data_IF_546592430953
#
_entry.id   IF_546592430953
#
_cell.length_a   1.000
_cell.length_b   1.000
_cell.length_c   1.000
_cell.angle_alpha   90.00
_cell.angle_beta   90.00
_cell.angle_gamma   90.00
#
_symmetry.space_group_name_H-M   'P 1'
#
loop_
_entity.id
_entity.type
_entity.pdbx_description
1 polymer ?
#
# COMPACT_ATOMS: atom_id res chain seq x y z
N UNK A 1 13.98 -19.63 27.45
CA UNK A 1 14.68 -17.78 27.82
C UNK A 1 16.11 -17.57 27.66
N UNK A 2 17.21 -18.29 27.98
CA UNK A 2 18.28 -18.27 27.57
C UNK A 2 18.89 -17.94 26.34
N UNK A 3 18.18 -18.61 25.31
CA UNK A 3 18.01 -18.02 23.55
C UNK A 3 17.38 -16.75 23.66
N UNK A 4 16.55 -16.04 24.25
CA UNK A 4 15.84 -15.19 24.30
C UNK A 4 16.32 -13.54 24.73
N UNK A 5 17.64 -14.31 25.67
CA UNK A 5 18.00 -13.09 26.40
C UNK A 5 19.64 -12.85 25.63
N UNK A 6 19.93 -13.82 25.34
CA UNK A 6 20.96 -13.11 23.82
C UNK A 6 20.34 -12.92 23.18
N UNK A 7 19.45 -12.92 22.00
CA UNK A 7 18.91 -12.23 21.16
C UNK A 7 18.92 -10.45 22.13
N UNK A 8 18.14 -10.86 22.71
CA UNK A 8 17.90 -9.21 23.40
C UNK A 8 19.15 -8.30 23.42
N UNK A 9 19.97 -9.55 24.15
CA UNK A 9 21.44 -8.65 24.25
C UNK A 9 22.12 -8.13 23.18
N UNK A 10 22.22 -9.08 21.89
CA UNK A 10 21.96 -8.88 20.90
C UNK A 10 21.99 -7.48 20.23
N UNK A 11 20.47 -7.42 19.93
CA UNK A 11 19.67 -5.79 19.89
C UNK A 11 20.33 -4.95 20.15
N UNK A 12 20.39 -4.96 21.73
CA UNK A 12 20.91 -3.79 22.39
C UNK A 12 22.33 -3.13 22.08
N UNK A 13 22.90 -4.35 22.07
CA UNK A 13 24.99 -4.07 21.44
C UNK A 13 24.91 -3.91 20.08
N UNK A 14 23.89 -4.10 19.13
CA UNK A 14 23.74 -3.06 17.80
C UNK A 14 23.10 -1.93 17.93
N UNK A 15 22.18 -1.39 18.97
CA UNK A 15 21.66 -0.28 19.21
C UNK A 15 23.03 0.69 19.84
N UNK A 16 23.37 0.10 20.19
CA UNK A 16 24.92 1.08 20.94
C UNK A 16 25.73 1.38 20.07
N UNK A 17 26.22 0.07 19.01
CA UNK A 17 27.17 0.11 18.23
C UNK A 17 26.83 1.50 17.60
N UNK A 18 25.44 1.61 16.54
CA UNK A 18 25.20 2.24 15.40
C UNK A 18 25.23 3.88 16.17
N UNK A 19 24.54 4.59 17.59
CA UNK A 19 25.12 5.52 18.47
C UNK A 19 25.80 5.77 18.20
N UNK A 20 26.50 5.14 18.32
CA UNK A 20 28.25 5.32 18.30
C UNK A 20 28.65 5.16 17.31
N UNK A 21 28.29 5.23 16.00
CA UNK A 21 28.88 5.32 15.23
C UNK A 21 28.45 6.64 13.97
N UNK A 22 27.04 7.19 14.75
CA UNK A 22 26.28 8.26 14.23
C UNK A 22 26.21 9.36 14.95
N UNK A 23 27.04 10.55 13.96
CA UNK A 23 27.28 11.91 14.64
C UNK A 23 25.50 12.29 15.66
N UNK A 24 26.32 13.23 16.64
CA UNK A 24 24.98 13.49 17.63
C UNK A 24 23.86 14.33 16.86
N UNK A 25 24.07 15.01 15.56
CA UNK A 25 23.24 15.72 15.23
C UNK A 25 22.01 14.92 14.36
N UNK A 26 22.70 13.94 14.24
CA UNK A 26 21.84 12.60 13.44
C UNK A 26 21.53 11.43 14.43
N UNK A 27 21.72 11.51 15.28
CA UNK A 27 21.10 10.45 16.30
C UNK A 27 19.34 10.93 16.75
N UNK A 28 18.86 9.74 16.44
CA UNK A 28 17.63 9.24 16.37
C UNK A 28 17.14 8.40 18.15
N UNK A 29 17.99 8.21 19.11
CA UNK A 29 17.89 8.09 20.32
C UNK A 29 19.11 8.10 20.84
N UNK A 30 19.15 7.86 22.59
CA UNK A 30 20.11 8.27 23.59
C UNK A 30 20.42 7.04 24.40
N UNK A 31 21.81 7.22 24.84
CA UNK A 31 22.13 6.01 25.79
C UNK A 31 21.00 5.68 26.67
N UNK A 32 20.21 6.58 27.16
CA UNK A 32 19.05 6.57 28.30
C UNK A 32 18.10 5.83 27.78
N UNK A 33 17.36 6.18 26.38
CA UNK A 33 16.57 5.53 25.71
C UNK A 33 17.14 4.22 25.06
N UNK A 34 18.67 3.90 25.22
CA UNK A 34 18.81 2.51 24.89
C UNK A 34 18.50 1.41 26.16
N UNK A 35 19.04 2.00 27.22
CA UNK A 35 18.64 1.55 28.62
C UNK A 35 17.54 1.36 28.79
N UNK A 36 16.15 1.93 28.72
CA UNK A 36 14.82 2.05 29.14
C UNK A 36 14.29 0.76 28.49
N UNK A 37 14.85 0.76 26.65
CA UNK A 37 14.39 -0.38 25.96
C UNK A 37 15.13 -1.62 26.53
N UNK A 38 15.79 -1.68 26.78
CA UNK A 38 16.69 -3.05 27.85
C UNK A 38 16.32 -3.49 28.94
N UNK A 39 15.62 -2.63 29.72
CA UNK A 39 14.90 -2.77 30.87
C UNK A 39 13.08 -2.97 30.70
N UNK A 40 12.52 -2.13 30.12
CA UNK A 40 11.47 -2.89 29.22
C UNK A 40 11.65 -4.59 28.40
N UNK A 41 12.47 -4.66 27.88
CA UNK A 41 12.43 -6.18 27.28
C UNK A 41 12.67 -7.14 28.29
N UNK A 42 13.64 -6.76 29.04
CA UNK A 42 13.57 -7.66 30.28
C UNK A 42 12.43 -7.81 31.15
N UNK A 43 11.76 -6.54 31.52
CA UNK A 43 10.14 -7.03 32.25
C UNK A 43 9.78 -7.57 31.33
N UNK A 44 9.27 -7.35 30.07
CA UNK A 44 8.47 -8.33 28.67
C UNK A 44 9.12 -9.97 29.28
N UNK A 45 10.16 -10.01 29.19
CA UNK A 45 10.52 -11.47 29.36
C UNK A 45 10.48 -11.95 30.68
N UNK A 46 10.41 -11.42 31.46
CA UNK A 46 10.29 -11.17 32.71
C UNK A 46 8.16 -11.77 32.68
N UNK A 47 7.73 -11.14 32.18
CA UNK A 47 6.11 -11.37 31.72
C UNK A 47 6.08 -13.05 31.29
N UNK A 48 7.18 -13.31 30.27
CA UNK A 48 6.83 -14.47 29.27
C UNK A 48 7.23 -15.67 30.25
N UNK A 49 8.06 -15.76 31.44
CA UNK A 49 7.88 -17.05 32.15
C UNK A 49 7.19 -17.28 33.31
N UNK A 50 6.52 -15.99 33.55
CA UNK A 50 5.12 -15.89 34.12
C UNK A 50 3.84 -16.75 33.97
N UNK A 51 3.59 -16.56 32.61
CA UNK A 51 2.56 -16.88 31.47
C UNK A 51 2.44 -17.95 32.22
N UNK A 52 3.12 -19.37 32.03
CA UNK A 52 2.92 -20.65 32.14
C UNK A 52 2.38 -20.81 33.90
N UNK A 53 2.14 -19.87 34.54
CA UNK A 53 1.51 -19.92 35.49
C UNK A 53 0.24 -19.18 36.04
N UNK A 54 -0.74 -18.60 34.55
CA UNK A 54 -1.71 -17.69 35.03
C UNK A 54 -2.27 -18.96 33.83
N UNK A 55 -3.88 -18.75 34.55
CA UNK A 55 -4.99 -19.38 34.07
C UNK A 55 -5.19 -18.95 32.73
N UNK A 56 -5.68 -17.96 32.22
CA UNK A 56 -5.91 -17.19 31.29
C UNK A 56 -4.57 -16.48 30.63
N UNK A 57 -3.96 -17.63 29.73
CA UNK A 57 -2.61 -17.43 29.40
C UNK A 57 -2.41 -16.47 28.32
N UNK A 58 -3.22 -16.44 27.53
CA UNK A 58 -3.87 -15.38 25.77
C UNK A 58 -3.51 -13.97 26.61
N UNK A 59 -4.70 -14.17 27.16
CA UNK A 59 -4.98 -12.15 27.43
C UNK A 59 -3.75 -11.94 28.34
N UNK A 60 -3.17 -12.90 29.20
CA UNK A 60 -1.55 -12.16 30.07
C UNK A 60 -0.50 -12.02 28.94
N UNK A 61 -0.11 -12.53 27.81
CA UNK A 61 0.53 -12.83 27.12
C UNK A 61 0.13 -11.02 25.99
N UNK A 62 -0.67 -11.46 25.47
CA UNK A 62 -1.65 -9.88 24.75
C UNK A 62 -1.29 -8.94 25.84
N UNK A 63 -1.56 -8.85 26.53
CA UNK A 63 -1.68 -7.41 27.76
C UNK A 63 -0.19 -7.35 28.04
N UNK A 64 1.01 -8.72 28.19
CA UNK A 64 2.51 -8.17 27.99
C UNK A 64 2.62 -7.26 26.76
N UNK A 65 2.63 -8.06 25.55
CA UNK A 65 2.63 -7.56 24.00
C UNK A 65 2.44 -5.74 24.13
N UNK A 66 1.50 -5.63 24.78
CA UNK A 66 0.52 -4.39 25.12
C UNK A 66 1.26 -3.47 25.44
N UNK A 67 1.82 -3.61 26.97
CA UNK A 67 2.47 -2.90 27.65
C UNK A 67 3.75 -2.39 26.97
N UNK A 68 4.39 -3.47 26.45
CA UNK A 68 5.96 -3.27 25.86
C UNK A 68 5.68 -2.65 24.59
N UNK A 69 4.88 -2.50 23.88
CA UNK A 69 4.60 -1.40 22.32
C UNK A 69 4.48 -0.12 23.06
N UNK A 70 3.12 0.17 24.40
CA UNK A 70 3.29 1.09 24.81
C UNK A 70 4.25 1.59 25.54
N UNK A 71 4.94 1.05 25.88
CA UNK A 71 6.49 1.68 26.77
C UNK A 71 7.79 1.88 25.31
N UNK A 72 7.28 1.03 24.63
CA UNK A 72 8.42 1.30 23.39
C UNK A 72 7.86 2.62 22.55
N UNK A 73 6.69 2.84 22.58
CA UNK A 73 6.34 4.06 21.61
C UNK A 73 6.50 5.42 22.03
N UNK A 74 6.68 5.74 23.98
CA UNK A 74 7.23 7.02 24.44
C UNK A 74 8.34 7.10 24.95
N UNK A 75 9.22 6.75 24.08
CA UNK A 75 10.76 7.39 24.60
C UNK A 75 11.02 8.61 25.16
N UNK A 76 10.34 8.62 26.70
CA UNK A 76 10.02 10.22 26.83
C UNK A 76 10.89 11.10 26.35
N UNK A 77 10.01 12.36 25.70
CA UNK A 77 10.37 13.92 26.58
C UNK A 77 9.10 14.35 26.64
N UNK A 78 9.66 14.47 28.09
CA UNK A 78 7.73 15.22 29.18
C UNK A 78 7.76 16.90 28.69
N UNK A 79 8.43 17.28 27.74
CA UNK A 79 7.86 18.58 27.04
C UNK A 79 7.35 18.75 25.88
N UNK A 80 6.59 17.79 25.71
CA UNK A 80 6.03 17.87 24.04
C UNK A 80 4.75 17.76 24.60
N UNK A 81 4.58 18.80 24.79
CA UNK A 81 2.73 18.84 25.27
C UNK A 81 1.76 18.99 24.29
N UNK A 82 2.37 18.83 23.03
CA UNK A 82 1.48 18.36 21.86
C UNK A 82 1.08 16.76 21.60
N UNK A 83 -0.21 16.08 21.70
CA UNK A 83 -0.46 14.94 22.24
C UNK A 83 0.23 13.58 21.72
N UNK A 84 0.19 11.90 21.98
CA UNK A 84 0.47 11.53 21.64
C UNK A 84 0.33 10.75 20.68
N UNK A 85 0.46 11.72 19.20
CA UNK A 85 0.54 11.25 17.92
C UNK A 85 1.37 10.05 17.90
N UNK A 86 0.73 8.79 18.14
CA UNK A 86 1.27 7.46 17.83
C UNK A 86 2.64 7.30 17.10
N UNK A 87 3.20 6.53 17.74
CA UNK A 87 4.60 6.00 17.70
C UNK A 87 5.84 6.68 16.93
N UNK A 88 6.39 7.48 18.07
CA UNK A 88 7.34 8.41 17.17
C UNK A 88 9.05 8.22 17.57
N UNK A 89 9.56 7.53 18.48
CA UNK A 89 10.76 7.30 19.01
C UNK A 89 11.55 6.18 18.62
N UNK A 90 10.77 4.81 17.65
CA UNK A 90 11.73 3.50 17.50
C UNK A 90 11.34 3.12 16.13
N UNK A 91 10.00 3.66 15.79
CA UNK A 91 9.48 2.76 14.24
C UNK A 91 10.18 3.87 12.58
N UNK A 92 10.71 5.08 13.19
CA UNK A 92 11.86 5.80 12.26
C UNK A 92 12.64 5.48 11.95
N UNK A 93 13.74 4.62 13.33
CA UNK A 93 14.95 4.34 13.43
C UNK A 93 15.58 3.00 12.53
N UNK A 94 15.01 2.58 12.23
CA UNK A 94 15.75 0.87 11.30
C UNK A 94 15.93 -0.01 12.50
N UNK A 95 15.76 0.10 13.28
CA UNK A 95 15.41 -1.11 14.01
C UNK A 95 14.26 -1.90 14.76
N UNK A 96 13.27 -1.31 13.87
CA UNK A 96 11.65 -1.83 14.41
C UNK A 96 11.64 -3.66 13.56
N UNK A 97 12.26 -3.86 12.90
CA UNK A 97 12.09 -5.15 11.92
C UNK A 97 12.74 -6.22 13.26
N UNK A 98 14.19 -5.86 13.36
CA UNK A 98 14.39 -6.72 14.56
C UNK A 98 14.02 -6.85 16.01
N UNK A 99 13.56 -5.57 17.07
CA UNK A 99 13.07 -5.55 18.02
C UNK A 99 11.30 -6.38 17.97
N UNK A 100 10.67 -6.23 16.56
CA UNK A 100 9.39 -6.25 16.22
C UNK A 100 9.25 -8.48 16.05
N UNK A 101 10.24 -8.10 15.41
CA UNK A 101 10.84 -10.16 15.28
C UNK A 101 10.81 -10.48 16.48
N UNK A 102 11.90 -10.15 17.36
CA UNK A 102 12.12 -10.44 18.94
C UNK A 102 11.31 -10.42 19.92
N UNK A 103 9.98 -9.60 20.19
CA UNK A 103 8.77 -9.27 20.55
C UNK A 103 7.82 -10.85 20.10
N UNK A 104 7.42 -10.55 18.73
CA UNK A 104 6.58 -11.66 18.22
C UNK A 104 7.42 -13.07 18.70
N UNK A 105 8.34 -13.26 17.97
CA UNK A 105 8.98 -15.00 18.51
C UNK A 105 9.12 -15.10 19.56
N UNK A 106 9.50 -14.04 20.48
CA UNK A 106 9.19 -14.59 21.97
C UNK A 106 7.99 -15.06 22.37
N UNK A 107 6.96 -14.09 22.10
CA UNK A 107 5.27 -14.30 22.47
C UNK A 107 5.01 -16.10 21.86
N UNK A 108 5.64 -15.98 20.76
CA UNK A 108 5.27 -17.47 20.03
C UNK A 108 6.04 -18.46 20.63
N UNK A 109 7.00 -18.57 21.36
CA UNK A 109 7.88 -19.44 21.61
C UNK A 109 7.55 -19.67 22.94
N UNK A 110 6.67 -18.68 23.72
CA UNK A 110 5.58 -18.78 25.07
C UNK A 110 4.58 -19.19 24.37
N UNK A 111 4.26 -19.81 23.77
CA UNK A 111 2.68 -20.45 22.73
C UNK A 111 2.17 -19.29 22.42
N UNK A 112 2.08 -18.14 22.51
CA UNK A 112 1.27 -17.30 22.36
C UNK A 112 0.19 -17.80 20.85
N UNK A 113 -0.99 -17.92 21.27
CA UNK A 113 -2.14 -18.16 19.70
C UNK A 113 -2.09 -17.05 18.66
N UNK A 114 -1.68 -16.79 17.38
CA UNK A 114 -1.92 -15.94 16.77
C UNK A 114 -3.54 -15.96 16.72
N UNK A 115 -3.76 -14.45 16.54
CA UNK A 115 -5.04 -14.50 16.67
C UNK A 115 -5.83 -15.21 15.37
N UNK A 116 -7.19 -15.39 14.85
CA UNK A 116 -8.19 -15.36 14.08
C UNK A 116 -7.72 -14.36 13.09
N UNK A 117 -7.53 -14.55 11.31
CA UNK A 117 -7.57 -13.54 10.90
C UNK A 117 -8.66 -12.63 10.41
N UNK A 118 -8.62 -11.66 10.40
CA UNK A 118 -9.59 -10.75 9.46
C UNK A 118 -9.78 -10.72 8.17
N UNK A 119 -10.65 -11.40 7.67
CA UNK A 119 -10.78 -12.13 6.52
C UNK A 119 -11.34 -10.20 5.34
N UNK A 120 -10.55 -10.28 4.30
CA UNK A 120 -10.97 -9.08 3.54
C UNK A 120 -11.20 -9.93 2.07
N UNK A 121 -12.55 -9.76 1.70
CA UNK A 121 -12.74 -9.96 0.43
C UNK A 121 -12.24 -9.16 -0.73
N UNK A 122 -11.82 -9.41 -1.72
CA UNK A 122 -10.82 -8.15 -2.69
C UNK A 122 -12.09 -7.62 -3.40
N UNK A 123 -12.56 -6.64 -3.71
CA UNK A 123 -13.81 -5.66 -4.02
C UNK A 123 -12.75 -4.74 -4.69
N UNK A 124 -11.64 -4.07 -4.33
CA UNK A 124 -11.41 -2.97 -5.09
C UNK A 124 -9.74 -3.49 -5.16
N UNK A 125 -8.83 -3.06 -5.61
CA UNK A 125 -7.17 -3.18 -5.64
C UNK A 125 -6.58 -1.97 -6.28
N UNK A 126 -5.81 -1.22 -5.55
CA UNK A 126 -5.41 -0.12 -6.44
C UNK A 126 -3.75 -0.07 -5.99
N UNK A 127 -2.82 0.73 -7.27
CA UNK A 127 -1.50 0.72 -6.89
C UNK A 127 -1.18 2.13 -7.45
N UNK A 128 -0.58 3.00 -6.93
CA UNK A 128 -0.01 4.14 -6.79
C UNK A 128 1.64 3.95 -7.54
N UNK A 129 2.04 3.73 -8.37
CA UNK A 129 3.67 3.81 -8.95
C UNK A 129 4.24 5.25 -9.28
N UNK A 130 4.68 5.51 -8.17
CA UNK A 130 5.20 7.71 -7.80
C UNK A 130 6.75 7.56 -8.39
N UNK A 131 7.15 9.16 -8.26
CA UNK A 131 8.69 9.19 -8.79
C UNK A 131 9.39 9.27 -7.65
N UNK A 132 9.08 8.74 -6.46
CA UNK A 132 9.86 8.20 -5.23
C UNK A 132 9.59 7.01 -5.16
N UNK A 133 9.97 5.97 -6.34
CA UNK A 133 10.37 4.39 -6.16
C UNK A 133 9.00 3.69 -5.35
N UNK A 134 7.87 4.27 -5.34
CA UNK A 134 6.99 3.74 -3.76
C UNK A 134 5.88 3.03 -4.57
N UNK A 135 5.91 1.68 -4.17
CA UNK A 135 4.61 1.02 -4.78
C UNK A 135 3.60 0.87 -3.54
N UNK A 136 2.72 1.94 -3.24
CA UNK A 136 1.79 1.99 -2.53
C UNK A 136 0.26 1.01 -3.10
N UNK A 137 0.16 0.15 -2.23
CA UNK A 137 -0.89 -1.11 -2.59
C UNK A 137 -1.41 -0.60 -1.76
N UNK A 138 -3.31 -0.41 -2.30
CA UNK A 138 -4.50 -0.74 -1.61
C UNK A 138 -4.96 -2.05 -1.65
N UNK A 139 -5.40 -3.18 -0.59
CA UNK A 139 -6.33 -3.96 -0.93
C UNK A 139 -7.28 -3.99 0.04
N UNK A 140 -8.59 -4.39 -0.69
CA UNK A 140 -10.21 -4.27 -0.45
C UNK A 140 -10.44 -2.63 -0.23
N UNK A 141 -11.82 -3.07 0.52
CA UNK A 141 -12.71 -1.53 0.04
C UNK A 141 -11.80 -0.17 1.01
N UNK A 142 -11.81 0.66 0.73
CA UNK A 142 -11.18 1.54 0.95
C UNK A 142 -11.54 2.70 2.44
N UNK A 143 -13.30 2.11 2.53
CA UNK A 143 -14.08 2.35 3.38
C UNK A 143 -13.68 2.08 5.14
N UNK A 144 -13.81 0.94 5.39
CA UNK A 144 -13.85 -0.10 6.11
C UNK A 144 -12.99 -1.24 6.72
N UNK A 145 -12.63 -1.98 5.21
CA UNK A 145 -12.26 -3.55 5.05
C UNK A 145 -10.79 -3.55 3.98
N UNK A 146 -9.83 -2.56 4.33
CA UNK A 146 -8.40 -2.57 3.53
C UNK A 146 -7.06 -3.14 4.02
N UNK A 147 -5.82 -3.02 3.75
CA UNK A 147 -4.83 -2.85 3.90
C UNK A 147 -4.05 -1.93 3.16
N UNK A 148 -3.11 -0.78 3.29
CA UNK A 148 -2.30 -0.46 2.32
C UNK A 148 -0.59 -0.61 3.06
N UNK A 149 -0.03 -1.42 2.07
CA UNK A 149 1.18 -1.75 1.75
C UNK A 149 1.92 -1.07 1.21
N UNK A 150 3.20 -0.26 1.56
CA UNK A 150 4.30 0.25 1.34
C UNK A 150 5.34 -0.54 0.83
N UNK A 151 5.67 -0.67 -0.59
CA UNK A 151 7.32 -0.92 -0.60
C UNK A 151 8.30 -0.18 -0.59
N UNK A 152 9.03 -0.63 0.13
CA UNK A 152 10.71 0.20 0.40
C UNK A 152 11.70 -0.81 -0.93
N UNK A 153 12.15 0.03 -1.58
CA UNK A 153 12.84 -0.13 -2.46
C UNK A 153 14.01 -0.63 -1.79
N UNK A 154 14.84 -0.21 -0.21
CA UNK A 154 15.94 -0.57 -0.18
C UNK A 154 15.94 -2.08 0.86
N UNK A 155 15.20 -2.33 1.20
CA UNK A 155 14.77 -3.61 1.79
C UNK A 155 14.14 -5.01 1.20
N UNK A 156 13.49 -4.32 0.39
CA UNK A 156 12.90 -4.95 -0.97
C UNK A 156 11.67 -5.32 -0.47
N UNK A 157 10.71 -5.03 0.53
CA UNK A 157 9.79 -5.27 1.18
C UNK A 157 8.94 -4.48 1.08
N UNK A 158 7.44 -5.00 1.33
CA UNK A 158 6.49 -4.30 1.48
C UNK A 158 6.10 -4.28 3.25
N UNK A 159 5.53 -3.11 3.81
CA UNK A 159 5.72 -2.93 5.55
C UNK A 159 3.75 -2.43 5.42
N UNK A 160 3.05 -2.83 6.09
CA UNK A 160 1.45 -2.11 5.93
C UNK A 160 1.40 -0.55 7.24
N UNK A 161 0.52 -0.03 6.33
CA UNK A 161 0.83 1.40 6.92
C UNK A 161 -0.38 1.46 7.75
N UNK A 162 -0.31 1.65 8.89
CA UNK A 162 -1.16 1.66 9.71
C UNK A 162 -1.87 2.97 9.82
N UNK A 163 -1.19 4.21 9.31
CA UNK A 163 -2.10 5.24 9.17
C UNK A 163 -2.40 5.84 7.90
N UNK A 164 -3.16 5.43 6.53
CA UNK A 164 -2.57 5.67 5.69
C UNK A 164 -3.35 7.32 5.23
N UNK A 165 -3.65 7.66 6.14
CA UNK A 165 -4.49 8.87 5.95
C UNK A 165 -4.13 9.90 6.77
N UNK A 166 -2.75 10.10 7.13
CA UNK A 166 -2.40 10.81 7.82
C UNK A 166 -0.35 10.69 7.64
N UNK A 167 0.56 10.70 8.44
CA UNK A 167 1.94 9.81 8.22
C UNK A 167 1.99 8.61 8.06
N UNK A 168 2.48 8.00 6.96
CA UNK A 168 2.61 6.30 7.47
C UNK A 168 3.56 6.20 8.35
N UNK A 169 3.24 4.79 8.61
CA UNK A 169 3.19 4.15 9.72
C UNK A 169 3.48 2.50 9.54
N UNK A 170 4.78 2.56 8.46
CA UNK A 170 5.21 1.41 8.47
C UNK A 170 5.51 0.31 9.34
N UNK A 171 5.05 -0.90 8.99
CA UNK A 171 4.73 -2.22 10.19
C UNK A 171 5.35 -3.62 9.08
N UNK A 172 6.28 -4.21 9.58
CA UNK A 172 7.23 -5.22 8.93
C UNK A 172 6.15 -6.22 8.90
N UNK A 173 5.96 -6.78 7.72
CA UNK A 173 4.97 -7.91 7.49
C UNK A 173 5.44 -9.12 8.17
N UNK A 174 5.24 -10.33 8.64
CA UNK A 174 5.82 -11.43 9.06
C UNK A 174 4.61 -12.58 8.27
N UNK A 175 5.23 -13.83 8.18
CA UNK A 175 4.73 -15.05 7.87
C UNK A 175 3.38 -14.64 6.68
N UNK A 176 4.15 -14.05 5.38
CA UNK A 176 3.41 -13.58 4.24
C UNK A 176 3.41 -15.35 3.43
N UNK A 177 2.34 -15.34 2.99
CA UNK A 177 1.96 -16.64 2.52
C UNK A 177 0.85 -16.45 1.70
N UNK A 178 1.08 -17.92 0.69
CA UNK A 178 0.03 -17.56 -0.47
C UNK A 178 -0.37 -18.56 -1.04
N UNK A 179 -1.57 -19.50 -1.08
CA UNK A 179 -1.95 -20.72 -1.82
C UNK A 179 -1.43 -21.10 -2.90
N UNK A 180 -1.48 -22.04 -3.73
CA UNK A 180 -0.90 -22.40 -4.67
C UNK A 180 -1.42 -21.68 -5.93
N UNK A 181 -2.87 -21.26 -5.93
CA UNK A 181 -3.20 -20.45 -7.51
C UNK A 181 -3.51 -19.02 -7.16
N UNK A 182 -2.77 -18.59 -5.95
CA UNK A 182 -3.38 -17.21 -5.71
C UNK A 182 -4.46 -16.49 -5.63
N UNK A 183 -5.43 -17.40 -4.85
CA UNK A 183 -6.46 -16.69 -4.49
C UNK A 183 -6.65 -16.21 -3.20
N UNK A 184 -5.40 -16.58 -2.15
CA UNK A 184 -5.43 -16.16 -0.81
C UNK A 184 -4.07 -15.32 -0.93
N UNK A 185 -4.10 -14.52 -0.11
CA UNK A 185 -3.12 -13.88 0.38
C UNK A 185 -3.12 -13.50 2.08
N UNK A 186 -1.69 -14.04 2.75
CA UNK A 186 -2.15 -13.44 4.42
C UNK A 186 -0.56 -13.57 4.98
N UNK A 187 -0.79 -12.50 5.71
CA UNK A 187 0.64 -11.99 6.36
C UNK A 187 -0.18 -11.41 8.33
N UNK A 188 1.06 -11.68 8.66
CA UNK A 188 0.92 -10.97 10.42
C UNK A 188 1.36 -9.68 10.44
N UNK A 189 0.67 -8.84 11.39
CA UNK A 189 1.56 -7.47 11.98
C UNK A 189 1.60 -7.39 12.96
N UNK A 190 2.62 -6.90 13.78
CA UNK A 190 2.68 -5.98 15.26
C UNK A 190 2.02 -4.93 15.34
N UNK A 191 0.41 -4.81 15.04
CA UNK A 191 -0.05 -3.17 15.06
C UNK A 191 -0.04 -2.83 16.55
N UNK A 192 -0.60 -1.34 17.01
CA UNK A 192 -0.41 -0.99 18.10
C UNK A 192 -0.24 -1.61 19.00
N UNK A 193 -1.28 -2.12 19.38
CA UNK A 193 -1.41 -2.93 20.61
C UNK A 193 -1.01 -4.65 20.40
N UNK A 194 -1.16 -5.20 19.33
CA UNK A 194 -1.34 -6.68 19.33
C UNK A 194 -0.68 -6.78 17.90
N UNK A 195 -0.54 -8.90 17.96
CA UNK A 195 -0.17 -9.42 16.57
C UNK A 195 -1.93 -8.92 15.69
N UNK A 196 -1.73 -8.70 14.51
CA UNK A 196 -2.94 -9.04 14.02
C UNK A 196 -2.68 -9.93 12.49
N UNK A 197 -3.79 -10.24 12.32
CA UNK A 197 -3.71 -11.43 10.79
C UNK A 197 -4.62 -11.30 9.87
N UNK A 198 -3.78 -10.43 8.67
CA UNK A 198 -4.97 -10.48 7.69
C UNK A 198 -4.91 -11.61 6.68
N UNK A 199 -6.01 -11.49 6.02
CA UNK A 199 -6.00 -12.69 4.99
C UNK A 199 -6.91 -12.12 3.98
N UNK A 200 -6.76 -11.88 2.88
CA UNK A 200 -7.14 -11.87 1.86
C UNK A 200 -7.95 -12.71 0.83
N UNK A 201 -8.90 -12.54 0.32
CA UNK A 201 -9.66 -13.31 -0.85
C UNK A 201 -9.58 -13.03 -2.29
N UNK A 202 -9.47 -13.32 -3.12
CA UNK A 202 -9.50 -13.02 -4.77
C UNK A 202 -10.89 -13.61 -4.81
N UNK A 203 -11.68 -12.49 -5.24
CA UNK A 203 -13.17 -12.37 -6.06
C UNK A 203 -13.35 -12.02 -7.61
N UNK A 204 -12.57 -12.20 -8.10
CA UNK A 204 -11.74 -11.83 -9.48
C UNK A 204 -11.18 -12.25 -9.98
N UNK A 205 -10.66 -12.73 -10.90
CA UNK A 205 -9.40 -12.95 -11.98
C UNK A 205 -8.51 -12.63 -11.63
N UNK A 206 -8.66 -10.68 -11.75
CA UNK A 206 -7.56 -9.82 -11.32
C UNK A 206 -6.74 -9.72 -10.57
N UNK A 207 -7.79 -10.10 -9.02
CA UNK A 207 -7.12 -10.41 -7.92
C UNK A 207 -6.25 -11.00 -7.75
N UNK A 208 -6.13 -12.45 -8.08
CA UNK A 208 -4.76 -13.71 -8.17
C UNK A 208 -3.92 -12.66 -8.67
N UNK A 209 -3.90 -12.01 -9.82
CA UNK A 209 -3.15 -11.25 -10.77
C UNK A 209 -2.40 -9.90 -9.33
N UNK A 210 -2.77 -9.36 -8.75
CA UNK A 210 -2.62 -8.52 -7.33
C UNK A 210 -2.23 -9.31 -6.50
N UNK A 211 -2.69 -10.59 -6.20
CA UNK A 211 -2.11 -10.99 -4.30
C UNK A 211 -0.83 -11.69 -5.47
N UNK A 212 -0.34 -12.19 -6.43
CA UNK A 212 0.88 -12.73 -6.97
C UNK A 212 1.94 -11.61 -6.89
N UNK A 213 1.58 -10.59 -7.33
CA UNK A 213 2.09 -9.28 -7.90
C UNK A 213 2.83 -8.58 -6.67
N UNK A 214 1.85 -8.56 -5.38
CA UNK A 214 2.27 -8.36 -3.97
C UNK A 214 3.01 -9.11 -3.23
N UNK A 215 3.23 -10.37 -3.79
CA UNK A 215 3.93 -11.27 -3.14
C UNK A 215 5.23 -11.68 -3.70
N UNK A 216 5.33 -11.13 -4.87
CA UNK A 216 6.04 -11.78 -5.93
C UNK A 216 7.75 -10.76 -5.29
N UNK A 217 6.86 -9.36 -5.27
CA UNK A 217 7.25 -8.07 -4.77
C UNK A 217 8.44 -8.17 -3.40
N UNK A 218 7.71 -8.96 -2.45
CA UNK A 218 7.36 -9.11 -1.06
C UNK A 218 8.81 -9.80 -0.82
N UNK A 219 8.78 -11.01 -1.51
CA UNK A 219 9.70 -12.33 -1.43
C UNK A 219 10.70 -12.52 -2.33
N UNK A 220 10.90 -11.57 -4.15
CA UNK A 220 11.50 -11.67 -4.86
C UNK A 220 12.83 -11.09 -4.59
N UNK A 221 13.01 -9.97 -3.57
CA UNK A 221 13.58 -8.73 -3.73
C UNK A 221 14.50 -8.36 -4.67
N UNK A 222 14.18 -8.41 -6.23
CA UNK A 222 14.69 -8.37 -7.43
C UNK A 222 14.04 -7.01 -8.37
N UNK A 223 13.29 -6.23 -7.79
CA UNK A 223 12.49 -5.51 -8.53
C UNK A 223 13.00 -3.96 -8.87
N UNK A 224 13.34 -3.33 -7.87
CA UNK A 224 13.81 -2.09 -7.87
C UNK A 224 14.71 -1.59 -7.21
N UNK A 225 15.91 -1.08 -7.83
CA UNK A 225 17.18 -0.35 -6.78
C UNK A 225 17.06 0.71 -7.24
N UNK A 226 16.41 1.48 -8.20
CA UNK A 226 16.55 2.59 -8.53
C UNK A 226 15.54 2.69 -9.76
N UNK A 227 14.55 3.60 -9.73
CA UNK A 227 13.85 4.21 -11.41
C UNK A 227 14.78 4.58 -11.94
N UNK A 228 14.10 4.28 -13.27
CA UNK A 228 14.69 5.20 -14.38
C UNK A 228 14.05 6.41 -14.46
N UNK A 229 14.69 7.78 -14.51
CA UNK A 229 14.12 8.82 -14.84
C UNK A 229 12.90 9.21 -15.73
N UNK A 230 13.25 8.73 -17.09
CA UNK A 230 11.47 8.38 -17.99
C UNK A 230 11.05 7.28 -17.87
N UNK A 231 10.70 6.87 -16.54
CA UNK A 231 9.97 5.97 -16.59
C UNK A 231 8.44 6.62 -16.01
N UNK A 232 7.31 6.09 -16.58
CA UNK A 232 6.26 6.90 -16.21
C UNK A 232 5.86 6.63 -14.57
N UNK A 233 4.91 7.64 -14.16
CA UNK A 233 3.94 7.18 -13.00
C UNK A 233 2.52 6.72 -13.41
N UNK A 234 2.26 5.89 -12.47
CA UNK A 234 1.26 5.19 -12.73
C UNK A 234 0.48 4.91 -11.66
N UNK A 235 -1.09 5.25 -12.06
CA UNK A 235 -2.37 5.18 -10.86
C UNK A 235 -3.19 3.62 -12.15
N UNK A 236 -3.37 2.79 -11.36
CA UNK A 236 -4.15 1.63 -11.36
C UNK A 236 -5.09 1.20 -10.37
N UNK A 237 -6.10 1.28 -10.64
CA UNK A 237 -7.48 0.74 -10.05
C UNK A 237 -8.19 -0.52 -10.57
N UNK A 238 -8.53 -1.33 -9.92
CA UNK A 238 -9.67 -2.82 -10.20
C UNK A 238 -10.91 -2.51 -9.15
N UNK A 239 -11.89 -2.25 -9.59
CA UNK A 239 -13.06 -2.70 -8.78
C UNK A 239 -14.15 -3.62 -9.69
N UNK A 240 -14.51 -4.83 -8.18
CA UNK A 240 -15.29 -5.79 -8.62
C UNK A 240 -14.80 -6.54 -9.74
N UNK A 241 -13.70 -6.78 -10.36
CA UNK A 241 -13.37 -7.37 -11.40
C UNK A 241 -13.30 -6.33 -12.56
N UNK A 242 -13.35 -5.14 -12.42
CA UNK A 242 -13.41 -4.55 -13.63
C UNK A 242 -12.34 -3.35 -13.69
N UNK A 243 -11.66 -2.21 -14.61
CA UNK A 243 -11.05 -1.27 -14.59
C UNK A 243 -11.64 -0.02 -14.08
N UNK A 244 -11.05 0.39 -13.02
CA UNK A 244 -11.95 1.78 -12.31
C UNK A 244 -10.79 2.77 -12.48
N UNK A 245 -9.46 2.62 -13.02
CA UNK A 245 -8.53 3.55 -13.10
C UNK A 245 -7.61 2.95 -13.64
N UNK A 246 -6.82 4.32 -15.06
CA UNK A 246 -5.56 3.76 -15.60
C UNK A 246 -5.60 4.70 -15.31
N UNK A 247 -4.21 5.62 -14.71
CA UNK A 247 -3.57 7.08 -15.10
C UNK A 247 -2.35 6.94 -15.14
N UNK A 248 -1.86 8.16 -16.19
CA UNK A 248 -0.08 7.82 -16.57
C UNK A 248 0.62 9.63 -16.27
N UNK A 249 1.67 9.73 -16.13
CA UNK A 249 2.49 10.56 -15.80
C UNK A 249 3.61 10.34 -16.74
N UNK A 250 3.84 11.13 -17.90
CA UNK A 250 5.22 10.62 -19.20
C UNK A 250 5.98 11.34 -18.72
N UNK A 251 7.26 11.22 -18.81
CA UNK A 251 8.61 11.67 -18.53
C UNK A 251 9.49 11.29 -19.76
N UNK A 252 10.39 13.01 -20.37
CA UNK A 252 11.55 12.97 -21.23
C UNK A 252 12.87 11.90 -20.61
N UNK A 253 13.66 11.89 -21.31
CA UNK A 253 14.70 11.28 -20.89
C UNK A 253 15.69 11.63 -19.81
N UNK A 254 15.10 13.31 -19.49
CA UNK A 254 16.24 14.01 -18.46
C UNK A 254 14.96 13.93 -17.32
N UNK A 255 14.09 13.49 -17.81
CA UNK A 255 12.95 13.50 -16.31
C UNK A 255 11.74 14.77 -16.14
N UNK A 256 11.83 15.55 -16.96
CA UNK A 256 10.72 16.50 -17.22
C UNK A 256 9.15 15.77 -17.53
N UNK A 257 8.39 16.45 -16.91
CA UNK A 257 6.84 16.17 -17.32
C UNK A 257 6.73 16.13 -19.16
N UNK A 258 6.13 15.15 -19.57
CA UNK A 258 5.26 15.60 -21.00
C UNK A 258 3.91 16.28 -20.61
N UNK A 259 3.88 17.21 -21.12
CA UNK A 259 2.10 17.99 -21.01
C UNK A 259 1.24 16.53 -21.59
N UNK A 260 0.09 16.28 -20.69
CA UNK A 260 -0.56 15.51 -21.78
C UNK A 260 -1.14 15.77 -22.73
N UNK A 261 -1.41 17.25 -23.14
CA UNK A 261 -1.80 17.53 -24.80
C UNK A 261 -0.67 17.59 -25.78
N UNK A 262 0.60 17.04 -25.55
CA UNK A 262 1.68 17.00 -26.23
C UNK A 262 1.74 15.28 -26.90
N UNK A 263 2.61 15.25 -28.00
CA UNK A 263 3.05 13.59 -28.30
C UNK A 263 3.63 13.04 -27.59
N UNK A 264 3.23 11.92 -26.77
CA UNK A 264 3.96 11.00 -26.02
C UNK A 264 3.33 11.46 -24.44
N UNK A 265 2.83 12.52 -24.37
CA UNK A 265 2.13 13.05 -23.07
C UNK A 265 1.34 11.58 -22.41
N UNK A 266 1.05 11.89 -21.15
CA UNK A 266 0.26 10.92 -20.37
C UNK A 266 -1.40 10.94 -20.50
N UNK A 267 -1.84 9.38 -20.08
CA UNK A 267 -3.37 8.77 -20.48
C UNK A 267 -3.84 8.80 -19.20
N UNK A 268 -5.28 9.04 -19.30
CA UNK A 268 -6.47 8.79 -18.40
C UNK A 268 -7.81 7.71 -18.64
N UNK A 269 -7.59 6.67 -18.16
CA UNK A 269 -9.24 5.72 -18.63
C UNK A 269 -9.36 5.78 -16.78
N UNK A 270 -10.86 6.52 -16.51
CA UNK A 270 -11.52 6.50 -15.00
C UNK A 270 -12.93 6.26 -14.93
N UNK A 271 -13.53 5.54 -14.06
CA UNK A 271 -14.73 5.41 -14.04
C UNK A 271 -15.73 6.74 -13.35
N UNK A 272 -16.34 7.26 -14.03
CA UNK A 272 -17.77 8.31 -13.22
C UNK A 272 -18.90 7.80 -13.30
N UNK A 273 -19.91 8.31 -12.39
CA UNK A 273 -20.87 8.14 -12.49
C UNK A 273 -21.98 9.27 -12.91
N UNK A 274 -22.53 8.86 -13.85
CA UNK A 274 -23.67 9.34 -14.37
C UNK A 274 -25.34 9.80 -13.63
N UNK A 275 -25.66 10.98 -13.02
CA UNK A 275 -26.55 11.12 -11.66
C UNK A 275 -27.84 11.68 -12.53
N UNK A 276 -28.82 11.64 -10.99
CA UNK A 276 -30.65 11.78 -12.38
C UNK A 276 -30.52 13.17 -12.70
N UNK A 277 -29.83 14.48 -12.35
CA UNK A 277 -29.62 15.34 -13.56
C UNK A 277 -29.04 15.47 -14.28
N UNK A 278 -28.47 14.27 -14.98
CA UNK A 278 -27.38 14.06 -15.82
C UNK A 278 -25.91 14.78 -15.75
N UNK A 279 -25.48 14.64 -14.49
CA UNK A 279 -24.17 15.17 -14.14
C UNK A 279 -23.40 14.47 -14.15
N UNK A 280 -21.59 14.65 -14.70
CA UNK A 280 -20.76 13.58 -13.63
C UNK A 280 -20.77 13.81 -12.87
N UNK A 281 -20.53 12.73 -11.63
CA UNK A 281 -20.44 12.79 -10.14
C UNK A 281 -19.47 11.13 -9.85
N UNK A 282 -18.53 11.52 -9.12
CA UNK A 282 -17.64 10.68 -8.64
C UNK A 282 -18.21 9.92 -7.63
N UNK A 283 -18.07 8.63 -7.27
CA UNK A 283 -18.74 8.03 -6.02
C UNK A 283 -18.56 8.76 -4.75
N UNK A 284 -17.09 9.39 -4.49
CA UNK A 284 -16.87 9.52 -3.30
C UNK A 284 -17.43 11.50 -3.30
N UNK A 285 -18.00 11.63 -3.93
CA UNK A 285 -18.51 13.18 -3.98
C UNK A 285 -19.91 12.92 -2.95
N UNK A 286 -19.94 13.27 -2.19
CA UNK A 286 -20.89 14.16 -1.06
C UNK A 286 -21.88 14.71 -1.55
N UNK A 287 -23.07 14.36 -2.18
CA UNK A 287 -23.83 15.26 -3.19
C UNK A 287 -25.66 14.58 -3.36
N UNK A 288 -26.47 15.60 -3.13
CA UNK A 288 -27.75 15.22 -3.01
C UNK A 288 -28.72 14.30 -4.36
N UNK A 289 -27.53 13.94 -4.81
CA UNK A 289 -27.77 13.19 -6.10
C UNK A 289 -27.44 12.03 -6.29
N UNK A 290 -28.57 10.92 -6.76
CA UNK A 290 -28.12 9.81 -7.13
C UNK A 290 -27.32 9.33 -8.13
N UNK A 291 -26.12 8.20 -7.99
CA UNK A 291 -25.73 8.13 -9.09
C UNK A 291 -26.98 6.73 -10.42
N UNK A 292 -27.01 7.19 -11.20
CA UNK A 292 -28.15 6.08 -12.17
C UNK A 292 -26.96 5.02 -12.69
N UNK A 293 -26.22 5.51 -12.84
CA UNK A 293 -25.14 4.48 -13.88
C UNK A 293 -23.41 4.80 -14.09
N UNK A 294 -22.89 4.00 -13.76
CA UNK A 294 -21.21 4.32 -14.13
C UNK A 294 -20.91 3.75 -15.50
N UNK A 295 -19.85 4.43 -15.56
CA UNK A 295 -19.20 4.36 -16.98
C UNK A 295 -17.25 4.38 -16.98
N UNK A 296 -17.14 3.74 -17.82
CA UNK A 296 -15.35 4.35 -18.10
C UNK A 296 -14.84 4.53 -18.65
N UNK A 297 -14.93 6.36 -18.60
CA UNK A 297 -14.19 7.49 -20.07
C UNK A 297 -13.00 7.31 -20.06
N UNK A 298 -12.51 8.17 -21.29
CA UNK A 298 -11.43 8.55 -21.44
C UNK A 298 -11.34 10.12 -22.19
N UNK A 299 -10.56 10.34 -22.38
CA UNK A 299 -10.35 12.01 -23.32
C UNK A 299 -8.50 11.69 -24.13
N UNK A 300 -8.93 12.18 -24.87
CA UNK A 300 -7.74 12.91 -25.71
C UNK A 300 -7.44 14.11 -25.40
N UNK A 301 -6.38 14.60 -24.39
CA UNK A 301 -6.05 15.60 -24.17
C UNK A 301 -5.22 16.50 -24.90
N UNK A 302 -4.95 16.21 -26.13
CA UNK A 302 -4.54 16.92 -27.39
C UNK A 302 -5.56 17.80 -28.23
N UNK A 303 -6.78 16.98 -27.99
CA UNK A 303 -8.10 17.84 -28.51
C UNK A 303 -8.82 19.17 -27.76
N UNK A 304 -8.32 20.66 -28.71
CA UNK A 304 -9.21 21.43 -27.94
C UNK A 304 -10.28 21.33 -27.57
N UNK A 305 -11.09 20.80 -28.05
CA UNK A 305 -12.70 20.01 -27.86
C UNK A 305 -12.62 18.98 -26.76
N UNK A 306 -13.41 20.02 -25.48
CA UNK A 306 -13.86 18.59 -23.95
C UNK A 306 -14.27 17.67 -24.80
N UNK A 307 -14.16 16.89 -25.18
CA UNK A 307 -15.02 15.47 -24.99
C UNK A 307 -14.50 14.12 -24.24
N UNK A 308 -15.74 13.56 -23.39
CA UNK A 308 -15.08 12.12 -22.67
C UNK A 308 -15.49 11.10 -23.49
N UNK A 309 -14.97 10.02 -24.12
CA UNK A 309 -14.98 9.20 -25.10
C UNK A 309 -15.18 7.90 -23.95
N UNK A 310 -16.93 7.33 -24.09
CA UNK A 310 -17.49 5.83 -23.72
C UNK A 310 -15.94 4.67 -23.80
N UNK A 311 -15.25 4.16 -23.00
CA UNK A 311 -14.31 3.22 -23.18
C UNK A 311 -15.39 2.17 -23.67
N UNK A 312 -14.55 1.20 -24.76
CA UNK A 312 -14.95 0.18 -25.69
C UNK A 312 -14.04 -1.06 -24.90
N UNK A 313 -13.02 -0.75 -25.18
CA UNK A 313 -11.76 -1.79 -24.30
C UNK A 313 -10.35 -1.34 -24.72
N UNK A 314 -9.49 -1.86 -23.91
CA UNK A 314 -8.17 -0.99 -23.64
C UNK A 314 -7.27 -2.30 -23.69
N UNK A 315 -6.16 -2.35 -24.18
CA UNK A 315 -5.11 -3.49 -24.68
C UNK A 315 -3.26 -3.11 -23.99
N UNK A 316 -2.77 -3.79 -23.70
CA UNK A 316 -1.37 -3.33 -23.54
C UNK A 316 -0.35 -4.86 -24.44
N UNK A 317 0.64 -4.10 -24.88
CA UNK A 317 1.33 -5.37 -25.80
C UNK A 317 2.54 -4.51 -25.73
N UNK A 318 3.47 -5.20 -25.24
CA UNK A 318 5.14 -4.74 -25.34
C UNK A 318 5.36 -2.91 -24.96
N UNK A 319 4.69 -2.94 -23.93
CA UNK A 319 4.25 -1.74 -22.94
C UNK A 319 3.48 -0.52 -24.34
N UNK A 320 3.24 -0.59 -25.38
CA UNK A 320 1.97 -0.08 -26.27
C UNK A 320 0.90 -0.20 -25.58
N UNK A 321 0.17 0.85 -24.72
CA UNK A 321 -1.40 0.75 -24.38
C UNK A 321 -2.33 1.30 -25.55
N UNK A 322 -3.21 0.87 -26.05
CA UNK A 322 -4.02 1.10 -27.36
C UNK A 322 -5.61 0.95 -26.34
N UNK A 323 -6.21 2.40 -26.56
CA UNK A 323 -7.38 2.15 -26.01
C UNK A 323 -8.82 2.76 -27.22
N UNK A 324 -9.55 2.04 -27.15
CA UNK A 324 -10.68 2.32 -27.91
C UNK A 324 -12.16 2.53 -27.35
N UNK A 325 -12.52 3.48 -28.26
CA UNK A 325 -13.99 4.07 -27.65
C UNK A 325 -14.99 3.42 -28.08
N UNK A 326 -16.32 3.21 -27.41
CA UNK A 326 -17.28 2.68 -28.27
C UNK A 326 -17.80 4.22 -29.15
N UNK A 327 -19.24 3.91 -29.88
CA UNK A 327 -19.65 5.13 -30.66
C UNK A 327 -20.27 6.67 -29.99
N UNK A 328 -20.29 6.10 -28.31
CA UNK A 328 -20.98 7.03 -27.43
C UNK A 328 -19.77 8.03 -27.22
N UNK A 329 -20.34 9.55 -26.74
CA UNK A 329 -19.47 10.51 -26.65
C UNK A 329 -20.27 11.72 -25.84
N UNK A 330 -19.48 12.30 -24.43
CA UNK A 330 -19.82 13.09 -23.91
C UNK A 330 -19.15 14.04 -24.20
N UNK A 331 -20.18 15.31 -24.56
CA UNK A 331 -19.24 16.77 -25.02
C UNK A 331 -19.92 17.94 -23.85
N UNK A 332 -19.79 19.21 -23.73
CA UNK A 332 -20.20 20.08 -23.31
C UNK A 332 -20.87 21.26 -24.35
N UNK A 333 -21.80 21.74 -24.06
CA UNK A 333 -22.61 23.20 -24.63
C UNK A 333 -22.37 23.73 -24.04
N UNK A 334 -22.57 25.09 -24.70
CA UNK A 334 -22.49 26.49 -24.68
C UNK A 334 -22.65 26.91 -22.99
N UNK A 335 -23.51 26.44 -22.58
CA UNK A 335 -23.89 26.51 -20.91
C UNK A 335 -22.80 25.71 -19.79
N UNK A 336 -22.05 24.39 -20.30
CA UNK A 336 -21.12 23.69 -19.94
C UNK A 336 -21.97 22.51 -19.27
N UNK A 337 -23.00 22.01 -19.78
CA UNK A 337 -24.09 21.63 -19.45
C UNK A 337 -23.81 20.11 -20.36
N UNK A 338 -23.60 18.78 -19.82
CA UNK A 338 -23.57 17.73 -20.55
C UNK A 338 -24.37 17.34 -21.48
N UNK A 339 -24.38 16.93 -22.71
CA UNK A 339 -24.62 16.41 -23.94
C UNK A 339 -23.74 15.48 -24.57
N UNK A 340 -24.80 13.97 -24.52
CA UNK A 340 -24.42 12.94 -25.11
C UNK A 340 -24.92 13.35 -26.90
N UNK A 341 -23.52 12.47 -27.13
CA UNK A 341 -23.53 12.39 -28.67
C UNK A 341 -23.05 10.73 -29.42
N UNK A 342 -23.28 10.89 -30.65
CA UNK A 342 -22.48 9.70 -31.30
C UNK A 342 -21.51 10.12 -32.37
N UNK A 343 -20.23 9.27 -32.04
CA UNK A 343 -19.30 9.45 -33.45
C UNK A 343 -18.86 7.86 -33.61
N UNK A 344 -17.85 7.96 -34.59
CA UNK A 344 -17.16 6.93 -35.08
C UNK A 344 -16.29 6.79 -34.17
N UNK A 345 -16.03 4.92 -33.50
CA UNK A 345 -15.36 4.88 -32.92
C UNK A 345 -14.03 5.18 -32.81
N UNK A 346 -12.99 5.65 -32.10
CA UNK A 346 -11.53 6.29 -32.34
C UNK A 346 -10.65 5.23 -31.87
N UNK A 347 -9.16 5.44 -31.92
CA UNK A 347 -8.27 4.26 -31.63
C UNK A 347 -7.42 5.31 -30.93
N UNK A 348 -6.81 5.28 -29.94
CA UNK A 348 -5.68 5.94 -29.58
C UNK A 348 -4.37 4.86 -28.43
N UNK A 349 -3.17 5.33 -29.05
CA UNK A 349 -2.78 4.60 -28.75
C UNK A 349 -1.06 5.62 -28.09
N UNK A 350 -0.59 4.74 -26.61
CA UNK A 350 -0.09 5.50 -26.21
C UNK A 350 1.16 4.68 -25.38
N UNK A 351 2.27 5.15 -25.43
CA UNK A 351 3.74 4.29 -24.44
C UNK A 351 3.81 4.26 -23.65
N UNK A 352 3.90 3.18 -22.89
CA UNK A 352 4.18 3.18 -21.37
C UNK A 352 5.47 2.58 -21.05
N UNK A 353 6.41 3.64 -20.43
CA UNK A 353 7.93 3.62 -20.05
C UNK A 353 7.77 3.06 -18.30
N UNK A 354 8.19 1.50 -18.47
CA UNK A 354 8.41 1.37 -17.20
C UNK A 354 9.16 -0.15 -17.08
N UNK A 355 9.65 -0.60 -15.94
CA UNK A 355 10.47 -1.98 -15.96
C UNK A 355 9.29 -2.71 -16.01
N UNK A 356 9.91 -4.15 -16.97
CA UNK A 356 9.36 -5.31 -17.35
C UNK A 356 7.80 -5.96 -16.29
N UNK A 357 8.81 -5.55 -15.11
CA UNK A 357 7.78 -6.11 -14.20
C UNK A 357 6.85 -5.52 -14.52
N UNK A 358 6.52 -4.36 -14.20
CA UNK A 358 5.52 -3.71 -14.24
C UNK A 358 4.61 -3.63 -15.66
N UNK A 359 5.04 -3.28 -16.80
CA UNK A 359 4.40 -3.33 -17.44
C UNK A 359 3.83 -4.71 -17.80
N UNK A 360 4.17 -6.37 -17.52
CA UNK A 360 3.49 -6.89 -17.54
C UNK A 360 3.04 -7.33 -16.39
N UNK A 361 2.84 -6.99 -14.97
CA UNK A 361 1.74 -6.82 -14.31
C UNK A 361 0.87 -6.26 -14.76
N UNK A 362 0.61 -4.65 -15.08
CA UNK A 362 -0.70 -4.00 -15.99
C UNK A 362 -1.07 -4.57 -16.70
N UNK A 363 -0.14 -5.64 -17.69
CA UNK A 363 -0.76 -6.37 -18.78
C UNK A 363 -1.63 -7.14 -18.16
N UNK A 364 -1.41 -7.94 -17.23
CA UNK A 364 -2.14 -9.40 -16.87
C UNK A 364 -3.15 -8.70 -16.16
N UNK A 365 -3.50 -7.95 -15.50
CA UNK A 365 -4.43 -6.80 -15.03
C UNK A 365 -5.81 -6.78 -15.92
N UNK A 366 -4.93 -5.95 -17.07
CA UNK A 366 -5.71 -5.57 -18.21
C UNK A 366 -6.67 -6.54 -18.94
N UNK A 367 -5.92 -7.84 -19.19
CA UNK A 367 -6.01 -9.27 -20.01
C UNK A 367 -7.23 -9.76 -19.52
N UNK A 368 -7.20 -9.77 -17.30
CA UNK A 368 -7.97 -10.56 -17.05
C UNK A 368 -9.37 -10.03 -17.00
N UNK A 369 -9.26 -8.69 -17.26
CA UNK A 369 -10.81 -7.64 -17.00
C UNK A 369 -11.58 -7.32 -17.81
N UNK A 370 -11.32 -7.52 -19.53
CA UNK A 370 -11.72 -8.00 -20.18
C UNK A 370 -12.63 -8.53 -20.77
#
# INVERSE_FOLDING_TARGET
MTSLITQKDQIIAQMRAELSATVEEDRYYTEANITDCNAHLEAFLAKLEKSNQVTDKQTYLSEAIQTLCEQLSTFNDPEEEEMPEYLWGFLYNGYTVELSNFIRDAALAYSFETPASTVIALNNCSVEIDDFDWFSVVLGNEEDEFACLEYDPKTHQYFYDENPYGDAYPLPLYNVQVNTDYSELSFEVLSKWKIERFQFLAQYPSDKIWIKAVYDLHIQKNLLNRREKHWSTITLGTEKGKLFELRTTQYDNEGHIIPSAEEGGGFSVFTMGINEKNQLQSRNEVADTKILFEKTFFRDAREEEWRLYELQNITIQNGIVTITSTDEVITRDQNWELMRGNIAPINLSYELKNSDFVLNFIQKVIETIN
#
